data_IF_904501084701
#
_entry.id   IF_904501084701
#
_cell.length_a   1.000
_cell.length_b   1.000
_cell.length_c   1.000
_cell.angle_alpha   90.00
_cell.angle_beta   90.00
_cell.angle_gamma   90.00
#
_symmetry.space_group_name_H-M   'P 1'
#
loop_
_entity.id
_entity.type
_entity.pdbx_description
1 polymer ?
#
# COMPACT_ATOMS: atom_id res chain seq x y z
N UNK A 1 -18.42 -5.85 -20.20
CA UNK A 1 -17.16 -4.86 -20.92
C UNK A 1 -16.69 -3.51 -20.03
N UNK A 2 -18.23 -3.46 -19.66
CA UNK A 2 -18.19 -1.94 -19.07
C UNK A 2 -16.91 -2.26 -17.32
N UNK A 3 -17.33 -3.25 -16.65
CA UNK A 3 -16.55 -3.53 -15.44
C UNK A 3 -15.37 -4.08 -15.43
N UNK A 4 -14.92 -4.47 -16.86
CA UNK A 4 -13.17 -4.77 -17.08
C UNK A 4 -12.25 -2.99 -16.75
N UNK A 5 -12.98 -2.31 -17.81
CA UNK A 5 -12.41 -1.13 -18.04
C UNK A 5 -11.88 -0.64 -16.81
N UNK A 6 -13.49 -0.25 -15.46
CA UNK A 6 -13.04 0.31 -14.44
C UNK A 6 -12.52 -0.29 -13.31
N UNK A 7 -12.55 -1.52 -13.63
CA UNK A 7 -11.58 -2.47 -12.96
C UNK A 7 -10.10 -2.17 -12.81
N UNK A 8 -9.44 -1.77 -14.28
CA UNK A 8 -8.29 -1.54 -14.79
C UNK A 8 -8.02 -0.31 -14.34
N UNK A 9 -8.72 0.61 -14.56
CA UNK A 9 -8.36 2.16 -13.92
C UNK A 9 -8.21 1.97 -12.17
N UNK A 10 -8.48 1.48 -11.87
CA UNK A 10 -8.74 1.70 -10.15
C UNK A 10 -7.50 0.55 -9.96
N UNK A 11 -7.19 -0.33 -10.56
CA UNK A 11 -6.29 -1.08 -10.08
C UNK A 11 -4.32 -1.01 -10.69
N UNK A 12 -4.30 -0.03 -11.80
CA UNK A 12 -3.27 0.49 -12.20
C UNK A 12 -2.35 1.74 -10.93
N UNK A 13 -3.58 2.78 -10.33
CA UNK A 13 -2.91 3.31 -9.51
C UNK A 13 -2.81 2.75 -7.95
N UNK A 14 -3.64 1.82 -7.83
CA UNK A 14 -3.32 0.71 -7.03
C UNK A 14 -1.97 -0.14 -6.87
N UNK A 15 -1.44 -0.75 -7.49
CA UNK A 15 -0.18 -1.38 -7.78
C UNK A 15 0.62 -0.33 -7.99
N UNK A 16 0.43 0.73 -8.23
CA UNK A 16 2.08 2.01 -8.46
C UNK A 16 1.82 2.19 -6.83
N UNK A 17 0.90 2.56 -6.07
CA UNK A 17 0.52 3.37 -4.80
C UNK A 17 1.30 2.01 -3.80
N UNK A 18 1.11 0.94 -3.89
CA UNK A 18 1.63 -0.53 -3.13
C UNK A 18 2.77 -0.44 -3.18
N UNK A 19 3.41 -0.65 -4.46
CA UNK A 19 4.72 -0.46 -5.00
C UNK A 19 5.65 0.39 -3.99
N UNK A 20 5.57 1.33 -4.18
CA UNK A 20 5.90 3.07 -3.43
C UNK A 20 5.99 2.55 -2.46
N UNK A 21 4.50 2.41 -1.26
CA UNK A 21 4.52 2.38 -0.09
C UNK A 21 5.02 1.25 0.50
N UNK A 22 5.93 0.45 -0.53
CA UNK A 22 6.86 -0.90 -0.07
C UNK A 22 8.07 -0.59 -0.29
N UNK A 23 8.49 0.38 -0.54
CA UNK A 23 9.75 0.94 -0.92
C UNK A 23 10.60 0.06 -1.79
N UNK A 24 9.61 -0.61 -2.86
CA UNK A 24 10.17 -1.34 -4.23
C UNK A 24 10.18 -0.45 -5.45
N UNK A 25 10.99 -0.71 -6.70
CA UNK A 25 10.61 -0.13 -7.54
C UNK A 25 9.07 -0.36 -8.11
N UNK A 26 8.82 0.58 -8.62
CA UNK A 26 6.93 0.58 -8.93
C UNK A 26 7.00 -0.11 -10.39
N UNK A 27 7.81 -0.74 -11.00
CA UNK A 27 7.31 -1.69 -12.07
C UNK A 27 7.16 -3.07 -11.69
N UNK A 28 8.29 -3.41 -10.41
CA UNK A 28 7.68 -4.40 -9.77
C UNK A 28 5.97 -4.57 -9.28
N UNK A 29 5.56 -3.29 -8.82
CA UNK A 29 3.87 -3.71 -8.58
C UNK A 29 3.20 -4.35 -9.47
N UNK A 30 3.49 -3.23 -10.62
CA UNK A 30 2.38 -3.30 -12.41
C UNK A 30 2.85 -4.37 -12.70
N UNK A 31 4.27 -5.43 -12.92
CA UNK A 31 3.91 -6.75 -13.20
C UNK A 31 3.67 -7.71 -12.20
N UNK A 32 3.45 -7.44 -11.20
CA UNK A 32 2.74 -8.54 -10.37
C UNK A 32 1.14 -8.46 -10.61
N UNK A 33 0.83 -7.38 -10.93
CA UNK A 33 -0.33 -7.18 -11.16
C UNK A 33 -0.88 -7.79 -12.50
N UNK A 34 0.31 -7.29 -13.81
CA UNK A 34 -0.01 -7.80 -15.19
C UNK A 34 0.18 -9.16 -14.97
N UNK A 35 0.67 -10.37 -14.32
CA UNK A 35 0.98 -11.40 -14.17
C UNK A 35 0.01 -12.66 -13.38
N UNK A 36 -0.12 -11.61 -12.42
CA UNK A 36 -1.25 -12.35 -11.11
C UNK A 36 -2.27 -12.13 -12.01
N UNK A 37 -2.71 -10.97 -12.70
CA UNK A 37 -3.77 -10.75 -13.02
C UNK A 37 -4.56 -12.04 -14.38
N UNK A 38 -3.39 -11.96 -15.33
CA UNK A 38 -3.89 -13.36 -16.52
C UNK A 38 -3.47 -14.79 -15.66
N UNK A 39 -2.36 -14.72 -14.85
CA UNK A 39 -2.16 -16.59 -13.99
C UNK A 39 -3.53 -16.85 -13.55
N UNK A 40 -4.02 -15.90 -12.48
CA UNK A 40 -4.90 -16.26 -11.57
C UNK A 40 -6.49 -16.39 -12.26
N UNK A 41 -6.32 -15.32 -13.27
CA UNK A 41 -8.14 -15.54 -13.79
C UNK A 41 -8.19 -16.61 -14.69
N UNK A 42 -6.72 -17.41 -15.68
CA UNK A 42 -7.13 -18.92 -16.00
C UNK A 42 -7.54 -19.47 -14.96
N UNK A 43 -7.11 -20.12 -13.82
CA UNK A 43 -6.52 -21.01 -13.19
C UNK A 43 -7.94 -20.99 -12.27
N UNK A 44 -8.16 -20.09 -12.00
CA UNK A 44 -9.29 -19.21 -10.39
C UNK A 44 -11.01 -19.99 -10.67
N UNK A 45 -11.29 -20.03 -12.02
CA UNK A 45 -12.81 -20.10 -12.54
C UNK A 45 -13.78 -19.03 -11.51
N UNK A 46 -13.62 -18.31 -10.75
CA UNK A 46 -14.04 -16.78 -10.95
C UNK A 46 -14.64 -16.05 -11.74
N UNK A 47 -15.98 -15.92 -11.59
CA UNK A 47 -16.10 -14.81 -12.94
C UNK A 47 -15.99 -13.31 -11.94
N UNK A 48 -16.14 -13.05 -11.06
CA UNK A 48 -15.67 -11.92 -9.65
C UNK A 48 -14.44 -11.77 -9.37
N UNK A 49 -13.12 -12.27 -9.41
CA UNK A 49 -11.69 -12.24 -8.21
C UNK A 49 -10.82 -11.86 -9.50
N UNK A 50 -10.54 -10.41 -8.81
CA UNK A 50 -9.33 -9.84 -9.73
C UNK A 50 -8.11 -10.29 -9.12
N UNK A 51 -6.34 -10.83 -9.19
CA UNK A 51 -5.73 -10.54 -8.65
C UNK A 51 -4.37 -9.49 -8.94
N UNK A 52 -3.92 -9.12 -8.00
CA UNK A 52 -2.81 -8.06 -7.99
C UNK A 52 -2.13 -8.41 -6.43
N UNK A 53 -0.94 -7.21 -6.28
CA UNK A 53 -0.57 -6.96 -4.77
C UNK A 53 -1.87 -6.14 -3.89
N UNK A 54 -1.75 -6.90 -3.03
CA UNK A 54 -2.51 -6.65 -1.76
C UNK A 54 -2.01 -5.71 -0.69
N UNK A 55 -3.15 -4.62 -0.03
CA UNK A 55 -2.24 -4.00 0.69
C UNK A 55 -1.98 -4.33 2.07
N UNK A 56 -2.63 -5.41 2.44
CA UNK A 56 -1.51 -6.28 3.70
C UNK A 56 -0.32 -6.49 3.66
N UNK A 57 0.68 -6.47 2.37
CA UNK A 57 1.54 -6.80 2.16
C UNK A 57 2.81 -6.21 2.17
N UNK A 58 1.96 -4.56 2.12
CA UNK A 58 3.15 -3.33 2.37
C UNK A 58 4.22 -3.20 3.37
N UNK A 59 3.19 -3.89 4.52
CA UNK A 59 4.50 -4.11 6.02
C UNK A 59 5.44 -4.90 6.15
N UNK A 60 5.15 -6.02 5.03
CA UNK A 60 5.79 -7.37 4.81
C UNK A 60 6.73 -7.49 4.21
N UNK A 61 6.19 -6.89 3.11
CA UNK A 61 7.70 -6.32 2.05
C UNK A 61 8.38 -5.99 2.67
N UNK A 62 8.07 -4.49 2.65
CA UNK A 62 9.22 -3.34 3.44
C UNK A 62 9.88 -4.34 4.88
N UNK A 63 9.13 -4.66 5.49
CA UNK A 63 9.96 -5.12 6.93
C UNK A 63 10.91 -6.32 5.99
N UNK A 64 10.19 -7.46 5.10
CA UNK A 64 11.37 -8.52 4.63
C UNK A 64 12.62 -8.12 3.99
N UNK A 65 12.41 -6.82 3.58
CA UNK A 65 13.82 -6.17 2.56
C UNK A 65 14.92 -5.66 3.84
N UNK A 66 14.11 -4.87 4.87
CA UNK A 66 14.88 -4.68 6.02
C UNK A 66 15.67 -5.72 6.69
N UNK A 67 14.49 -6.97 7.15
CA UNK A 67 15.28 -8.09 7.88
C UNK A 67 16.56 -9.24 6.41
N UNK A 68 15.95 -9.03 5.51
CA UNK A 68 16.72 -9.95 4.45
C UNK A 68 17.72 -9.51 3.47
N UNK A 69 17.87 -7.77 3.62
CA UNK A 69 18.94 -7.05 2.91
C UNK A 69 19.22 -6.73 2.07
N UNK A 70 18.51 -7.95 0.64
CA UNK A 70 18.29 -7.83 -0.33
C UNK A 70 17.24 -8.27 -1.33
N UNK A 71 17.10 -7.70 -2.31
CA UNK A 71 16.02 -7.54 -2.96
C UNK A 71 15.85 -9.02 -3.88
N UNK A 72 17.22 -9.50 -4.15
CA UNK A 72 17.03 -10.99 -4.90
C UNK A 72 16.65 -12.23 -3.35
N UNK A 73 16.67 -11.82 -2.27
CA UNK A 73 16.26 -12.58 -1.19
C UNK A 73 14.83 -12.91 -1.03
N UNK A 74 13.91 -11.37 -0.93
CA UNK A 74 12.79 -11.68 -1.34
C UNK A 74 12.06 -11.92 -2.41
N UNK A 75 12.44 -11.67 -3.38
CA UNK A 75 12.11 -12.99 -4.71
C UNK A 75 12.02 -14.41 -4.31
N UNK A 76 13.02 -14.99 -3.77
CA UNK A 76 13.03 -15.73 -3.39
C UNK A 76 12.16 -16.63 -2.91
N UNK A 77 12.09 -15.50 -1.63
CA UNK A 77 11.30 -16.20 -0.68
C UNK A 77 9.55 -15.99 -0.94
N UNK A 78 9.66 -14.85 -1.91
CA UNK A 78 7.76 -15.34 -2.68
C UNK A 78 7.98 -16.31 -3.63
N UNK A 79 8.67 -16.59 -3.99
CA UNK A 79 9.11 -17.90 -5.23
C UNK A 79 8.51 -19.26 -3.91
N UNK A 80 9.61 -19.27 -3.00
CA UNK A 80 9.05 -20.91 -1.84
C UNK A 80 7.55 -20.36 -1.35
N UNK A 81 7.03 -19.03 -1.00
CA UNK A 81 5.97 -18.31 0.21
C UNK A 81 4.60 -19.18 -1.07
N UNK A 82 5.22 -19.11 -2.60
CA UNK A 82 4.54 -19.34 -3.77
C UNK A 82 3.98 -20.50 -3.78
N UNK A 83 5.02 -21.72 -3.44
CA UNK A 83 5.07 -23.04 -3.91
C UNK A 83 4.19 -23.57 -2.59
N UNK A 84 4.65 -23.20 -1.78
CA UNK A 84 3.66 -23.27 -0.38
C UNK A 84 2.29 -23.14 -0.66
N UNK A 85 1.74 -21.87 -1.14
CA UNK A 85 0.26 -21.91 -1.63
C UNK A 85 -0.05 -23.05 -2.55
N UNK A 86 0.70 -23.21 -3.25
CA UNK A 86 0.33 -24.39 -4.62
C UNK A 86 0.17 -25.56 -3.61
N UNK A 87 1.04 -25.98 -2.86
CA UNK A 87 0.61 -27.45 -2.04
C UNK A 87 -0.50 -27.72 -1.38
N UNK A 88 -0.38 -26.37 -0.41
CA UNK A 88 -1.85 -25.90 0.44
C UNK A 88 -2.69 -25.82 -0.76
N UNK A 89 -2.90 -25.65 -1.38
CA UNK A 89 -4.26 -25.60 -2.73
C UNK A 89 -4.72 -27.06 -2.98
N UNK A 90 -2.96 -27.85 -3.59
CA UNK A 90 -3.55 -29.46 -4.00
C UNK A 90 -4.01 -29.95 -3.03
N UNK A 91 -3.62 -29.60 -1.57
CA UNK A 91 -4.44 -30.71 -0.17
C UNK A 91 -5.36 -29.83 -0.21
N UNK A 92 -6.34 -28.92 -0.44
CA UNK A 92 -7.36 -28.09 -0.32
C UNK A 92 -7.32 -27.83 1.53
N UNK A 93 -6.52 -27.84 1.60
CA UNK A 93 -6.20 -27.20 3.35
C UNK A 93 -6.97 -25.77 3.14
N UNK A 94 -7.05 -24.66 1.81
CA UNK A 94 -7.66 -23.78 2.06
C UNK A 94 -9.06 -23.86 2.96
N UNK A 95 -9.68 -25.33 2.82
CA UNK A 95 -11.33 -25.28 3.75
C UNK A 95 -11.04 -24.46 5.24
N UNK A 96 -9.79 -24.99 5.82
CA UNK A 96 -9.63 -24.03 6.97
C UNK A 96 -9.88 -22.51 7.65
N UNK A 97 -9.72 -21.91 5.79
CA UNK A 97 -9.52 -20.50 6.35
C UNK A 97 -11.65 -20.46 6.71
N UNK A 98 -12.48 -21.21 6.10
CA UNK A 98 -13.93 -21.07 6.67
C UNK A 98 -14.36 -21.37 8.24
N UNK A 99 -12.90 -21.45 9.02
CA UNK A 99 -13.11 -21.20 10.77
C UNK A 99 -13.14 -19.58 10.85
N UNK A 100 -12.61 -19.52 10.48
CA UNK A 100 -11.80 -17.87 10.58
C UNK A 100 -13.57 -17.60 10.93
N UNK A 101 -13.69 -16.40 12.43
CA UNK A 101 -14.70 -15.74 12.42
C UNK A 101 -15.02 -14.41 11.56
N UNK A 102 -16.03 -14.20 11.25
CA UNK A 102 -16.24 -12.56 10.09
C UNK A 102 -15.48 -11.61 10.99
N UNK A 103 -16.17 -11.59 12.50
CA UNK A 103 -15.26 -10.64 13.23
C UNK A 103 -13.86 -10.42 12.96
N UNK A 104 -13.08 -11.30 12.95
CA UNK A 104 -11.42 -11.08 12.75
C UNK A 104 -11.06 -11.02 11.33
N UNK A 105 -11.83 -11.21 10.41
CA UNK A 105 -11.16 -10.84 9.04
C UNK A 105 -11.90 -9.64 8.62
N UNK A 106 -13.58 -9.21 9.17
CA UNK A 106 -13.34 -7.23 9.16
C UNK A 106 -12.31 -6.73 9.85
N UNK A 107 -12.58 -6.82 11.04
CA UNK A 107 -10.54 -6.13 12.25
C UNK A 107 -9.99 -6.46 11.44
N UNK A 108 -9.04 -7.51 10.64
CA UNK A 108 -8.27 -6.98 9.92
C UNK A 108 -8.20 -5.92 8.53
N UNK A 109 -9.30 -6.38 7.96
CA UNK A 109 -9.32 -5.24 7.00
C UNK A 109 -9.53 -3.87 7.32
N UNK A 110 -10.70 -3.63 8.75
CA UNK A 110 -10.50 -2.32 9.65
C UNK A 110 -8.98 -2.00 9.77
N UNK A 111 -8.55 -2.72 10.43
CA UNK A 111 -6.60 -2.59 10.68
C UNK A 111 -5.80 -2.25 9.42
N UNK A 112 -6.06 -2.88 7.95
CA UNK A 112 -5.26 -2.07 6.88
C UNK A 112 -5.77 -1.22 6.86
N UNK A 113 -7.13 -0.53 6.89
CA UNK A 113 -7.75 0.68 6.39
C UNK A 113 -6.86 1.44 7.05
N UNK A 114 -6.86 1.66 8.35
CA UNK A 114 -6.65 3.10 9.41
C UNK A 114 -5.13 2.64 9.18
N UNK A 115 -4.18 1.63 8.91
CA UNK A 115 -2.84 1.83 8.85
C UNK A 115 -2.65 2.42 7.35
N UNK A 116 -3.31 2.68 6.61
CA UNK A 116 -3.35 3.21 5.19
C UNK A 116 -3.67 4.40 5.27
N UNK A 117 -4.64 4.63 6.07
CA UNK A 117 -5.33 6.54 6.22
C UNK A 117 -4.00 7.58 7.07
N UNK A 118 -3.42 6.32 8.14
CA UNK A 118 -2.45 6.78 8.52
C UNK A 118 -0.87 7.24 8.29
N UNK A 119 -1.16 6.73 7.07
CA UNK A 119 0.17 6.27 6.44
C UNK A 119 0.11 7.55 5.22
N UNK A 120 -1.15 8.13 5.17
CA UNK A 120 -1.53 8.78 3.97
C UNK A 120 -1.40 10.24 4.25
N UNK A 121 -2.10 10.56 5.82
CA UNK A 121 -1.99 12.02 6.26
C UNK A 121 -0.71 12.28 6.24
N UNK A 122 -0.04 11.98 6.56
CA UNK A 122 1.75 12.98 6.81
C UNK A 122 1.91 13.15 5.30
N UNK A 123 1.85 12.43 4.18
CA UNK A 123 1.92 12.86 2.63
C UNK A 123 1.37 14.01 2.28
N UNK A 124 -0.05 13.56 2.74
CA UNK A 124 -1.21 14.70 2.27
C UNK A 124 -0.97 15.95 2.71
N UNK A 125 -0.26 16.61 4.05
CA UNK A 125 0.15 17.51 4.54
C UNK A 125 1.64 17.57 4.35
N UNK A 126 2.07 17.00 3.42
CA UNK A 126 3.67 17.81 3.21
C UNK A 126 4.23 17.11 3.69
N UNK A 127 4.36 16.44 4.39
CA UNK A 127 5.09 15.90 5.35
C UNK A 127 6.05 14.63 5.37
N UNK A 128 7.11 14.28 4.92
CA UNK A 128 7.91 12.98 3.73
C UNK A 128 8.61 12.10 5.07
N UNK A 129 8.23 12.62 6.64
CA UNK A 129 9.94 11.76 7.28
C UNK A 129 8.46 10.88 8.13
N UNK A 130 8.82 9.98 8.70
CA UNK A 130 8.09 8.66 9.64
C UNK A 130 8.06 8.83 11.01
N UNK A 131 8.59 9.41 11.26
CA UNK A 131 8.18 10.31 13.00
C UNK A 131 7.00 11.10 12.83
N UNK A 132 6.19 11.81 11.22
CA UNK A 132 5.07 12.20 11.95
C UNK A 132 4.25 12.06 12.98
N UNK A 133 4.23 10.86 13.68
CA UNK A 133 3.19 11.04 14.49
C UNK A 133 3.72 10.93 16.15
N UNK A 134 5.04 11.01 16.07
CA UNK A 134 5.75 11.14 17.20
C UNK A 134 6.24 12.33 17.44
N UNK A 135 7.48 13.36 16.69
CA UNK A 135 7.29 14.70 16.77
C UNK A 135 7.18 15.56 15.33
N UNK A 136 7.01 14.65 14.34
CA UNK A 136 6.51 15.67 13.10
C UNK A 136 4.91 16.29 12.98
N UNK A 137 4.01 15.45 14.07
CA UNK A 137 2.68 16.09 13.99
C UNK A 137 2.98 17.72 14.83
N UNK A 138 3.79 17.58 15.58
CA UNK A 138 3.97 18.86 16.89
C UNK A 138 5.09 19.90 16.13
N UNK A 139 5.34 19.14 15.47
CA UNK A 139 6.74 19.79 14.15
C UNK A 139 6.10 20.87 12.69
N UNK A 140 4.17 20.47 12.99
CA UNK A 140 3.39 20.92 11.97
C UNK A 140 2.97 22.28 12.38
N UNK A 141 2.57 22.11 13.65
CA UNK A 141 1.91 22.94 14.62
C UNK A 141 2.52 23.89 15.46
N UNK A 142 3.92 24.22 15.76
CA UNK A 142 4.53 24.81 16.47
C UNK A 142 4.90 26.21 15.32
N UNK A 143 5.38 27.07 16.00
CA UNK A 143 5.50 28.58 15.49
C UNK A 143 5.85 28.57 14.12
N UNK A 144 6.10 27.78 13.32
CA UNK A 144 6.92 28.18 11.82
C UNK A 144 6.19 28.23 11.20
N UNK A 145 4.86 27.84 11.27
CA UNK A 145 4.11 27.91 9.79
C UNK A 145 3.02 29.34 10.34
N UNK A 146 2.88 29.79 11.82
CA UNK A 146 1.89 31.17 11.72
C UNK A 146 3.31 32.48 11.57
N UNK A 147 4.56 31.99 12.01
CA UNK A 147 5.74 32.93 11.26
C UNK A 147 5.95 32.85 9.62
N UNK A 148 5.73 31.80 9.06
CA UNK A 148 6.13 32.07 7.68
C UNK A 148 4.41 32.19 6.94
N UNK A 149 3.54 32.00 7.70
CA UNK A 149 2.14 32.61 7.50
C UNK A 149 2.18 34.33 7.71
N UNK A 150 2.63 35.06 8.56
CA UNK A 150 2.89 35.84 9.10
C UNK A 150 3.88 37.02 7.75
N UNK A 151 5.08 36.36 7.68
CA UNK A 151 6.25 36.86 6.56
C UNK A 151 5.74 36.63 5.38
N UNK A 152 4.48 36.01 4.72
CA UNK A 152 4.24 35.63 3.24
C UNK A 152 3.00 36.77 3.25
N UNK A 153 2.07 37.18 4.72
CA UNK A 153 1.25 38.26 4.68
C UNK A 153 2.07 39.69 4.77
N UNK A 154 2.82 39.31 5.63
CA UNK A 154 4.09 40.87 5.49
C UNK A 154 4.22 41.50 3.79
N UNK A 155 5.35 40.44 3.48
CA UNK A 155 5.53 40.86 1.46
C UNK A 155 4.26 41.01 0.98
N UNK A 156 2.99 40.19 1.22
CA UNK A 156 2.15 40.67 0.05
C UNK A 156 1.29 42.24 0.42
N UNK A 157 1.62 42.57 1.92
CA UNK A 157 1.08 44.09 2.33
C UNK A 157 2.12 44.92 1.36
N UNK A 158 3.17 44.50 1.70
CA UNK A 158 4.10 45.41 1.26
C UNK A 158 4.12 45.80 -0.27
N UNK A 159 3.78 44.80 -1.24
CA UNK A 159 3.76 44.56 -2.41
C UNK A 159 2.50 45.66 -2.95
N UNK A 160 1.19 45.89 -2.01
CA UNK A 160 0.04 46.13 -2.59
C UNK A 160 -0.14 47.86 -1.69
N UNK A 161 1.04 48.27 -0.96
CA UNK A 161 1.47 49.33 -0.48
C UNK A 161 2.12 50.02 -1.15
N UNK A 162 2.85 49.94 -2.44
CA UNK A 162 4.03 50.45 -3.41
C UNK A 162 3.07 50.20 -5.05
#
# INVERSE_FOLDING_TARGET
MPAGLSVFLVALPLCLGIALASGVPLYSGLLSGIVGGIVVSLVSGSQLAVSGPAAGLVALVAASIISLGDMSSLFLAVLVAGIFQLLIGIFRLASFANYFPSAVIKGMMAAIGIILISKQIPLALGYNQPDFWTSGFLQLFLLEIFSGIFQSLTIILQEVLF
#
